data_IF_500337039333
#
_entry.id   IF_500337039333
#
_cell.length_a   1.000
_cell.length_b   1.000
_cell.length_c   1.000
_cell.angle_alpha   90.00
_cell.angle_beta   90.00
_cell.angle_gamma   90.00
#
_symmetry.space_group_name_H-M   'P 1'
#
loop_
_entity.id
_entity.type
_entity.pdbx_description
1 polymer ?
#
# COMPACT_ATOMS: atom_id res chain seq x y z
N UNK A 1 -25.26 -25.84 -38.15
CA UNK A 1 -25.06 -26.22 -37.16
C UNK A 1 -23.77 -25.91 -36.83
N UNK A 2 -22.78 -26.56 -36.97
CA UNK A 2 -21.13 -26.69 -36.35
C UNK A 2 -20.92 -25.23 -36.25
N UNK A 3 -20.82 -24.66 -37.32
CA UNK A 3 -20.22 -23.13 -37.14
C UNK A 3 -20.44 -22.08 -36.20
N UNK A 4 -21.83 -22.33 -35.63
CA UNK A 4 -22.43 -21.71 -34.66
C UNK A 4 -21.97 -22.07 -33.12
N UNK A 5 -22.01 -23.21 -32.64
CA UNK A 5 -20.91 -23.54 -31.94
C UNK A 5 -19.74 -23.38 -31.50
N UNK A 6 -18.75 -23.55 -32.54
CA UNK A 6 -17.67 -23.26 -32.67
C UNK A 6 -17.25 -21.41 -32.37
N UNK A 7 -17.85 -20.91 -32.83
CA UNK A 7 -18.45 -19.18 -32.26
C UNK A 7 -18.36 -19.13 -31.25
N UNK A 8 -19.99 -19.81 -30.05
CA UNK A 8 -20.21 -19.92 -28.97
C UNK A 8 -19.06 -20.30 -28.09
N UNK A 9 -18.40 -21.14 -28.47
CA UNK A 9 -16.60 -21.91 -27.23
C UNK A 9 -15.82 -20.74 -27.77
N UNK A 10 -15.55 -19.65 -28.52
CA UNK A 10 -14.79 -18.89 -29.11
C UNK A 10 -15.16 -18.05 -27.87
N UNK A 11 -16.47 -17.24 -28.07
CA UNK A 11 -16.81 -16.18 -27.34
C UNK A 11 -16.89 -16.32 -25.45
N UNK A 12 -16.71 -18.05 -25.25
CA UNK A 12 -16.60 -17.95 -23.92
C UNK A 12 -15.31 -18.23 -23.62
N UNK A 13 -14.31 -18.91 -24.89
CA UNK A 13 -12.96 -18.78 -24.56
C UNK A 13 -12.11 -17.09 -23.82
N UNK A 14 -12.53 -16.19 -25.05
CA UNK A 14 -12.87 -15.11 -24.91
C UNK A 14 -12.93 -14.10 -23.74
N UNK A 15 -14.04 -14.90 -23.36
CA UNK A 15 -14.92 -13.99 -21.54
C UNK A 15 -13.78 -14.93 -20.69
N UNK A 16 -13.43 -16.03 -20.63
CA UNK A 16 -12.55 -16.33 -19.67
C UNK A 16 -11.07 -15.76 -19.56
N UNK A 17 -10.79 -15.39 -20.95
CA UNK A 17 -9.39 -14.72 -20.54
C UNK A 17 -9.00 -12.97 -19.76
N UNK A 18 -10.34 -12.34 -19.21
CA UNK A 18 -10.52 -11.55 -18.89
C UNK A 18 -10.37 -11.64 -17.23
N UNK A 19 -9.02 -11.80 -16.81
CA UNK A 19 -8.39 -11.95 -15.72
C UNK A 19 -8.18 -10.52 -15.22
N UNK A 20 -9.30 -10.79 -14.31
CA UNK A 20 -9.66 -9.03 -13.55
C UNK A 20 -7.74 -8.73 -12.97
N UNK A 21 -7.31 -8.06 -13.49
CA UNK A 21 -6.11 -7.04 -12.72
C UNK A 21 -7.07 -6.68 -11.68
N UNK A 22 -6.20 -7.24 -10.60
CA UNK A 22 -6.42 -6.60 -8.96
C UNK A 22 -5.05 -6.02 -8.12
N UNK A 23 -5.19 -4.98 -8.17
CA UNK A 23 -4.25 -4.12 -6.94
C UNK A 23 -4.45 -4.56 -5.21
N UNK A 24 -3.48 -4.85 -4.64
CA UNK A 24 -3.25 -4.66 -3.19
C UNK A 24 -2.58 -3.79 -2.89
N UNK A 25 -3.45 -2.60 -2.19
CA UNK A 25 -2.47 -1.30 -1.66
C UNK A 25 -2.10 -1.49 -0.25
N UNK A 26 -1.18 -0.88 0.37
CA UNK A 26 -0.81 -0.59 1.31
C UNK A 26 -0.60 0.87 2.31
N UNK A 27 -1.91 0.97 2.76
CA UNK A 27 -2.28 2.70 3.20
C UNK A 27 -1.91 2.92 4.93
N UNK A 28 -1.68 3.82 5.17
CA UNK A 28 -0.91 4.41 6.49
C UNK A 28 -2.22 5.57 6.78
N UNK A 29 -3.23 5.81 7.36
CA UNK A 29 -4.27 6.30 7.84
C UNK A 29 -4.28 7.18 8.69
N UNK A 30 -4.48 8.28 8.34
CA UNK A 30 -4.61 9.39 9.63
C UNK A 30 -6.19 10.10 9.29
N UNK A 31 -7.11 9.74 10.51
CA UNK A 31 -8.08 9.83 9.99
C UNK A 31 -8.30 11.27 11.33
N UNK A 32 -7.55 11.52 12.15
CA UNK A 32 -7.39 12.71 13.23
C UNK A 32 -7.34 14.25 12.74
N UNK A 33 -7.59 15.17 13.39
CA UNK A 33 -7.98 16.85 13.15
C UNK A 33 -5.94 17.03 12.89
N UNK A 34 -4.93 16.05 13.25
CA UNK A 34 -3.98 16.17 13.21
C UNK A 34 -3.11 16.20 12.77
N UNK A 35 -2.09 16.71 11.52
CA UNK A 35 -1.10 16.34 10.79
C UNK A 35 -0.36 15.12 11.88
N UNK A 36 0.20 14.13 11.13
CA UNK A 36 1.25 12.70 11.51
C UNK A 36 2.63 13.25 11.04
N UNK A 37 3.71 13.34 11.88
CA UNK A 37 4.99 13.17 10.93
C UNK A 37 5.35 11.75 10.85
N UNK A 38 5.49 11.08 9.48
CA UNK A 38 5.62 9.59 9.26
C UNK A 38 7.48 9.95 8.72
N UNK A 39 8.22 8.47 9.07
CA UNK A 39 8.99 8.26 8.76
C UNK A 39 8.86 6.48 8.22
N UNK A 40 9.94 6.13 6.69
CA UNK A 40 9.83 5.43 6.50
C UNK A 40 11.24 4.76 6.43
N UNK A 41 11.74 3.58 7.05
CA UNK A 41 13.10 2.67 6.13
C UNK A 41 12.67 2.20 5.67
N UNK A 42 13.46 1.90 4.49
CA UNK A 42 13.21 0.77 3.45
C UNK A 42 14.33 0.25 3.50
N UNK A 43 14.59 -1.22 3.48
CA UNK A 43 15.70 -1.99 2.99
C UNK A 43 17.01 -0.91 1.80
N UNK A 44 17.88 -1.40 1.80
CA UNK A 44 18.70 -0.94 0.30
C UNK A 44 18.41 -1.27 -0.92
N UNK A 45 18.45 -0.92 -2.03
CA UNK A 45 17.89 -1.73 -3.02
C UNK A 45 19.22 -3.44 -3.14
N UNK A 46 19.08 -4.41 -3.11
CA UNK A 46 19.83 -5.28 -3.54
C UNK A 46 19.61 -6.37 -4.83
N UNK A 47 18.02 -6.56 -4.82
CA UNK A 47 17.96 -7.33 -5.94
C UNK A 47 16.16 -7.36 -6.15
N UNK A 48 15.97 -7.67 -7.37
CA UNK A 48 14.52 -7.68 -7.32
C UNK A 48 13.50 -6.65 -7.74
N UNK A 49 11.85 -6.57 -6.87
CA UNK A 49 10.87 -5.81 -7.03
C UNK A 49 10.78 -4.93 -5.54
N UNK A 50 10.93 -3.90 -5.45
CA UNK A 50 10.36 -3.51 -4.21
C UNK A 50 9.27 -3.40 -3.69
N UNK A 51 8.45 -3.82 -2.99
CA UNK A 51 6.83 -3.47 -2.85
C UNK A 51 6.41 -2.42 -2.04
N UNK A 52 7.60 -1.60 -1.72
CA UNK A 52 7.76 -0.31 -1.41
C UNK A 52 8.90 0.42 -2.03
N UNK A 53 8.28 1.54 -2.53
CA UNK A 53 8.85 2.05 -3.57
C UNK A 53 8.49 3.99 -3.19
N UNK A 54 9.26 5.10 -2.58
CA UNK A 54 8.79 6.23 -2.23
C UNK A 54 8.48 6.83 -3.83
N UNK A 55 9.03 6.68 -4.61
CA UNK A 55 8.49 7.77 -6.03
C UNK A 55 6.93 6.83 -6.48
N UNK A 56 6.26 5.74 -5.90
CA UNK A 56 4.96 5.68 -6.30
C UNK A 56 3.89 5.78 -4.94
N UNK A 57 4.71 6.52 -3.90
CA UNK A 57 3.52 6.75 -2.86
C UNK A 57 2.87 8.26 -3.47
N UNK A 58 1.34 7.93 -3.02
CA UNK A 58 0.74 8.79 -3.27
C UNK A 58 -0.47 9.06 -2.08
N UNK A 59 -1.12 9.90 -1.84
CA UNK A 59 -2.05 10.34 -0.79
C UNK A 59 -3.41 10.55 -1.17
N UNK A 60 -4.57 10.38 -0.59
CA UNK A 60 -5.52 10.56 -0.62
C UNK A 60 -7.18 10.65 0.27
N UNK A 61 -7.34 11.48 0.33
CA UNK A 61 -8.64 11.85 1.07
C UNK A 61 -9.74 10.73 1.80
N UNK A 62 -9.59 10.81 2.54
CA UNK A 62 -10.31 10.06 3.58
C UNK A 62 -11.86 10.85 4.24
N UNK A 63 -12.72 10.35 3.81
CA UNK A 63 -13.74 11.19 4.91
C UNK A 63 -14.11 10.64 6.20
N UNK A 64 -15.08 11.54 6.57
CA UNK A 64 -15.50 11.52 8.20
C UNK A 64 -15.66 10.06 8.34
N UNK A 65 -16.42 8.90 7.49
CA UNK A 65 -16.58 7.34 7.56
C UNK A 65 -15.62 6.76 7.47
N UNK A 66 -14.06 7.14 7.19
CA UNK A 66 -13.25 6.39 7.38
C UNK A 66 -13.15 5.57 5.66
N UNK A 67 -13.76 6.36 5.09
CA UNK A 67 -13.62 5.56 3.55
C UNK A 67 -12.45 6.75 2.35
N UNK A 68 -11.86 5.72 1.89
CA UNK A 68 -10.46 6.33 1.33
C UNK A 68 -11.41 6.64 -0.22
N UNK A 69 -10.73 7.34 -0.37
CA UNK A 69 -11.30 7.99 -1.90
C UNK A 69 -10.26 7.81 -2.85
N UNK A 70 -10.25 6.77 -3.67
CA UNK A 70 -8.99 6.40 -4.43
C UNK A 70 -9.05 6.79 -5.95
N UNK A 71 -10.11 7.36 -5.85
CA UNK A 71 -10.25 7.63 -7.82
C UNK A 71 -9.66 9.47 -7.46
N UNK A 72 -8.91 10.04 -6.52
CA UNK A 72 -8.76 11.05 -6.42
C UNK A 72 -7.46 11.25 -5.32
N UNK A 73 -5.97 10.70 -6.09
CA UNK A 73 -4.75 10.59 -5.86
C UNK A 73 -4.57 12.01 -5.80
N UNK A 74 -3.25 12.50 -4.93
CA UNK A 74 -3.09 13.86 -4.71
C UNK A 74 -1.55 13.18 -4.54
N UNK A 75 -0.70 14.70 -4.95
CA UNK A 75 0.83 14.51 -4.91
C UNK A 75 1.56 14.33 -3.21
N UNK A 76 1.94 13.85 -2.90
CA UNK A 76 2.44 13.69 -1.61
C UNK A 76 4.00 14.94 -1.59
N UNK A 77 4.56 15.40 -0.62
CA UNK A 77 5.77 15.89 -0.14
C UNK A 77 6.11 14.91 0.61
N UNK A 78 7.68 14.43 -0.01
CA UNK A 78 8.35 13.70 0.96
C UNK A 78 9.69 14.37 0.91
N UNK A 79 10.69 13.97 1.85
CA UNK A 79 12.25 14.21 1.96
C UNK A 79 12.36 12.99 2.09
N UNK A 80 13.58 12.43 1.20
CA UNK A 80 14.75 11.44 1.30
C UNK A 80 16.03 12.01 1.76
N UNK A 81 15.71 11.52 3.12
CA UNK A 81 17.08 11.98 3.80
C UNK A 81 18.71 11.30 3.15
N UNK A 82 19.70 11.78 3.52
CA UNK A 82 21.01 11.14 2.36
C UNK A 82 21.02 9.73 1.68
N UNK A 83 20.15 8.84 1.92
CA UNK A 83 21.05 7.59 0.91
C UNK A 83 18.77 7.09 0.60
N UNK A 84 18.31 7.70 0.19
CA UNK A 84 17.44 7.06 -0.17
C UNK A 84 15.91 6.43 0.16
N UNK A 85 16.75 5.60 1.05
CA UNK A 85 15.71 4.48 1.40
C UNK A 85 15.31 5.28 3.25
N UNK A 86 15.53 6.16 3.25
CA UNK A 86 15.03 6.71 4.60
C UNK A 86 14.11 8.33 4.08
N UNK A 87 12.81 7.81 4.30
CA UNK A 87 12.00 8.59 4.10
C UNK A 87 11.11 9.27 5.10
N UNK A 88 11.09 10.52 5.20
CA UNK A 88 10.23 12.02 5.36
C UNK A 88 9.41 12.53 5.12
N UNK A 89 7.99 12.04 5.50
CA UNK A 89 6.79 12.52 5.03
C UNK A 89 5.63 13.86 5.79
N UNK A 90 5.05 14.53 5.92
CA UNK A 90 4.07 14.97 6.62
C UNK A 90 2.72 14.08 6.23
N UNK A 91 2.15 13.07 7.15
CA UNK A 91 0.26 12.94 6.47
C UNK A 91 -0.56 14.05 7.27
N UNK A 92 -1.45 14.73 6.10
CA UNK A 92 -2.26 16.38 7.14
C UNK A 92 -3.58 14.97 7.46
N UNK A 93 -4.27 15.71 8.14
CA UNK A 93 -5.71 15.67 8.77
C UNK A 93 -6.50 15.09 7.66
N UNK A 94 -6.85 13.52 7.73
CA UNK A 94 -8.30 13.46 6.86
C UNK A 94 -7.72 12.85 5.93
N UNK A 95 -6.25 12.47 5.68
CA UNK A 95 -5.92 11.53 4.57
C UNK A 95 -5.12 10.18 4.94
N UNK A 96 -4.91 9.74 3.82
CA UNK A 96 -4.06 8.33 3.59
C UNK A 96 -2.76 8.54 2.80
N UNK A 97 -1.90 7.95 3.30
CA UNK A 97 -0.92 7.63 2.14
C UNK A 97 -0.94 6.04 2.12
N UNK A 98 -0.71 5.78 0.21
CA UNK A 98 -0.18 4.67 -0.51
C UNK A 98 1.16 4.19 -0.63
N UNK A 99 1.56 3.21 0.67
CA UNK A 99 3.00 3.09 0.41
C UNK A 99 3.79 2.10 -0.23
N UNK A 100 2.92 1.34 -0.66
CA UNK A 100 3.28 -0.01 -1.69
C UNK A 100 1.80 -0.20 -2.33
N UNK A 101 2.12 -1.11 -3.34
CA UNK A 101 1.23 -2.01 -3.66
C UNK A 101 2.00 -3.30 -4.60
N UNK A 102 0.62 -4.34 -4.21
CA UNK A 102 0.99 -5.90 -5.13
C UNK A 102 0.14 -5.67 -6.00
N UNK A 103 0.46 -5.83 -7.49
CA UNK A 103 -0.47 -6.09 -8.94
C UNK A 103 -0.69 -7.68 -8.88
N UNK A 104 -1.57 -8.39 -9.19
CA UNK A 104 -1.86 -9.59 -9.35
C UNK A 104 -1.78 -10.19 -8.58
N UNK A 105 -1.47 -10.23 -7.35
CA UNK A 105 -0.86 -11.12 -5.86
C UNK A 105 -1.73 -10.26 -4.74
N UNK A 106 -1.47 -11.62 -3.44
CA UNK A 106 -2.34 -11.21 -2.77
C UNK A 106 -1.38 -11.49 -1.38
N UNK A 107 -1.52 -10.03 -0.52
CA UNK A 107 -0.75 -9.83 0.94
C UNK A 107 -1.51 -10.81 2.05
N UNK A 108 -1.02 -11.80 2.62
CA UNK A 108 -0.67 -13.17 3.71
C UNK A 108 -0.34 -12.55 4.75
N UNK A 109 1.20 -11.71 4.90
CA UNK A 109 2.20 -11.84 5.85
C UNK A 109 3.29 -11.43 5.85
N UNK A 110 3.91 -10.44 6.51
CA UNK A 110 5.31 -9.75 6.13
C UNK A 110 6.10 -10.55 5.34
N UNK A 111 6.65 -11.82 5.80
CA UNK A 111 7.60 -13.01 5.50
C UNK A 111 7.43 -14.21 4.63
N UNK A 112 6.30 -13.72 3.90
CA UNK A 112 5.75 -14.85 2.46
C UNK A 112 6.68 -14.91 1.68
N UNK A 113 6.98 -15.43 0.96
CA UNK A 113 7.54 -15.62 -0.52
C UNK A 113 6.50 -14.59 -1.72
N UNK A 114 7.02 -13.92 -2.27
CA UNK A 114 6.40 -13.24 -3.29
C UNK A 114 6.89 -13.93 -4.63
N UNK A 115 5.93 -13.44 -5.67
CA UNK A 115 5.99 -14.07 -7.18
C UNK A 115 7.43 -12.64 -7.81
N UNK A 116 7.93 -13.69 -8.97
CA UNK A 116 8.58 -12.59 -9.70
C UNK A 116 9.76 -11.79 -8.95
N UNK A 117 10.48 -12.29 -7.78
CA UNK A 117 11.78 -11.60 -6.88
C UNK A 117 11.67 -10.30 -6.31
N UNK A 118 9.62 -10.26 -6.00
CA UNK A 118 9.50 -9.10 -5.55
C UNK A 118 10.13 -9.34 -3.75
N UNK A 119 10.20 -8.12 -3.39
CA UNK A 119 10.68 -8.29 -1.68
C UNK A 119 9.98 -7.10 -0.46
N UNK A 120 9.82 -7.57 0.35
CA UNK A 120 8.93 -7.52 1.84
C UNK A 120 9.92 -6.48 2.05
N UNK A 121 10.35 -5.57 1.34
CA UNK A 121 11.68 -4.44 2.28
C UNK A 121 11.30 -3.17 2.51
N UNK A 122 10.52 -3.24 2.96
CA UNK A 122 9.87 -1.80 4.15
C UNK A 122 11.32 -2.99 5.96
N UNK A 123 11.73 -1.72 6.62
CA UNK A 123 12.61 -1.87 7.63
C UNK A 123 11.58 -1.58 9.36
N UNK A 124 11.32 -0.06 8.45
CA UNK A 124 10.67 0.38 10.09
C UNK A 124 9.54 1.99 9.35
N UNK A 125 8.94 1.63 10.49
CA UNK A 125 7.69 2.87 10.41
C UNK A 125 7.78 3.50 11.63
N UNK A 126 8.03 4.91 11.34
CA UNK A 126 7.98 5.64 12.76
C UNK A 126 7.27 6.89 12.68
N UNK A 127 6.71 7.04 14.04
CA UNK A 127 5.03 7.56 13.59
C UNK A 127 5.05 8.70 14.58
N UNK A 128 4.78 10.16 14.27
CA UNK A 128 4.86 11.01 15.64
C UNK A 128 3.73 11.91 15.15
N UNK A 129 2.65 11.64 16.07
CA UNK A 129 1.33 12.40 16.50
C UNK A 129 1.50 12.98 17.83
N UNK A 130 1.20 14.46 17.92
CA UNK A 130 1.75 15.09 19.17
C UNK A 130 2.78 14.48 19.70
N UNK A 131 2.52 14.17 21.05
CA UNK A 131 3.65 14.00 21.84
C UNK A 131 4.05 12.45 21.82
N UNK A 132 2.91 11.19 21.18
CA UNK A 132 3.01 10.23 20.71
C UNK A 132 3.78 9.79 19.68
N UNK A 133 4.84 9.14 20.07
CA UNK A 133 5.28 8.08 19.03
C UNK A 133 5.29 7.05 18.63
N UNK A 134 5.03 6.09 17.85
CA UNK A 134 4.78 4.68 17.80
C UNK A 134 5.72 3.81 16.65
N UNK A 135 6.58 2.75 16.77
CA UNK A 135 7.53 2.71 16.09
C UNK A 135 7.10 0.93 15.64
N UNK A 136 7.32 0.83 14.57
CA UNK A 136 6.81 -0.50 13.95
C UNK A 136 7.79 -0.93 12.64
N UNK A 137 8.17 -2.00 13.74
CA UNK A 137 9.61 -3.01 12.94
C UNK A 137 9.15 -3.77 11.79
N UNK A 138 9.86 -4.39 10.80
CA UNK A 138 8.71 -5.15 9.97
C UNK A 138 8.01 -6.40 10.44
N UNK A 139 8.42 -6.67 11.44
CA UNK A 139 8.35 -7.81 12.46
C UNK A 139 7.18 -8.09 12.77
N UNK A 140 6.82 -6.50 13.30
CA UNK A 140 5.72 -6.03 13.52
C UNK A 140 4.18 -5.54 12.80
N UNK A 141 4.62 -5.53 11.34
CA UNK A 141 3.91 -5.16 10.54
C UNK A 141 2.63 -5.51 10.82
N UNK A 142 2.35 -6.63 10.79
CA UNK A 142 0.73 -7.86 10.72
C UNK A 142 0.13 -7.82 11.77
N UNK A 143 0.77 -7.37 12.80
CA UNK A 143 0.28 -6.34 14.39
C UNK A 143 -0.55 -5.39 14.24
N UNK A 144 -0.48 -4.35 13.53
CA UNK A 144 -0.41 -2.94 13.02
C UNK A 144 -1.61 -2.58 11.55
N UNK A 145 -0.81 -3.43 10.74
CA UNK A 145 -1.66 -3.46 9.21
C UNK A 145 -2.55 -4.33 9.21
N UNK A 146 -3.78 -4.05 9.20
CA UNK A 146 -5.00 -5.28 8.72
C UNK A 146 -5.29 -5.01 7.56
N UNK A 147 -5.59 -6.53 6.98
CA UNK A 147 -5.93 -6.62 5.79
C UNK A 147 -7.90 -6.87 5.35
N UNK A 148 -7.92 -5.94 4.85
CA UNK A 148 -10.00 -5.86 5.03
C UNK A 148 -10.13 -5.30 3.40
N UNK A 149 -10.91 -6.32 2.65
CA UNK A 149 -11.54 -6.39 1.14
C UNK A 149 -10.29 -6.25 0.06
N UNK A 150 -8.78 -6.56 -0.11
CA UNK A 150 -8.26 -6.92 -0.61
C UNK A 150 -7.26 -4.88 -0.34
N UNK A 151 -7.59 -4.91 0.34
CA UNK A 151 -6.57 -3.48 0.87
C UNK A 151 -5.87 -4.14 2.42
N UNK A 152 -4.88 -3.63 2.32
CA UNK A 152 -3.36 -3.90 3.94
C UNK A 152 -3.55 -2.35 4.39
N UNK A 153 -4.45 -2.13 5.81
CA UNK A 153 -4.34 -0.55 6.04
C UNK A 153 -4.00 -0.96 7.79
N UNK A 154 -3.23 0.69 8.16
CA UNK A 154 -3.07 0.99 9.44
C UNK A 154 -3.37 2.05 9.66
N UNK A 155 -4.83 2.33 10.63
CA UNK A 155 -5.47 3.35 11.45
C UNK A 155 -4.58 4.00 12.49
N UNK A 156 -3.78 5.42 12.11
CA UNK A 156 -3.17 5.82 13.25
C UNK A 156 -4.49 6.30 14.30
N UNK A 157 -4.46 5.74 15.39
CA UNK A 157 -5.16 5.91 16.51
C UNK A 157 -4.55 6.90 17.45
N UNK A 158 -4.83 8.07 17.61
CA UNK A 158 -4.67 9.37 18.64
C UNK A 158 -5.20 8.50 19.94
N UNK A 159 -3.86 8.37 20.15
CA UNK A 159 -3.86 8.64 22.16
C UNK A 159 -3.63 9.63 22.69
#
# INVERSE_FOLDING_TARGET
MKKKILFFLWVIFVAILQGCSWTEHFFIINNSSNPVQLFITLAPYERGFSIFNYQDFQQYPVNKKNKLNIEKPEPIKYDTLDAYYKIKMIIPPYKAVSIGYLNNQHYEKYNQDFFNDRQFNLRHIRLIANTNTVEIPDTLFDHYFIKENGTVKYFITPR
#
